data_IF_427801239240
#
_entry.id   IF_427801239240
#
_cell.length_a   1.000
_cell.length_b   1.000
_cell.length_c   1.000
_cell.angle_alpha   90.00
_cell.angle_beta   90.00
_cell.angle_gamma   90.00
#
_symmetry.space_group_name_H-M   'P 1'
#
loop_
_entity.id
_entity.type
_entity.pdbx_description
1 polymer ?
#
# COMPACT_ATOMS: atom_id res chain seq x y z
N UNK A 1 11.93 -26.65 -3.19
CA UNK A 1 10.68 -26.49 -3.90
C UNK A 1 9.88 -25.21 -3.87
N UNK A 2 9.90 -24.02 -4.67
CA UNK A 2 9.37 -22.53 -4.88
C UNK A 2 7.80 -23.23 -5.29
N UNK A 3 7.09 -23.46 -3.79
CA UNK A 3 5.45 -23.28 -4.14
C UNK A 3 5.04 -22.15 -4.40
N UNK A 4 4.74 -21.64 -5.49
CA UNK A 4 4.23 -20.42 -5.94
C UNK A 4 3.75 -19.09 -4.97
N UNK A 5 5.12 -19.04 -5.02
CA UNK A 5 5.04 -17.34 -4.03
C UNK A 5 5.78 -16.59 -5.70
N UNK A 6 5.58 -16.75 -6.73
CA UNK A 6 6.25 -15.83 -8.05
C UNK A 6 4.97 -15.66 -8.60
N UNK A 7 4.61 -14.92 -7.83
CA UNK A 7 3.89 -13.52 -8.54
C UNK A 7 4.29 -12.12 -7.78
N UNK A 8 4.20 -11.46 -8.71
CA UNK A 8 5.16 -9.88 -8.36
C UNK A 8 3.78 -9.24 -7.42
N UNK A 9 3.10 -10.09 -7.22
CA UNK A 9 2.01 -9.61 -5.88
C UNK A 9 2.36 -10.03 -4.96
N UNK A 10 2.64 -9.19 -4.08
CA UNK A 10 3.65 -9.22 -2.54
C UNK A 10 2.43 -10.12 -1.65
N UNK A 11 1.12 -9.56 -2.11
CA UNK A 11 0.10 -9.91 -1.22
C UNK A 11 -0.39 -11.08 -0.81
N UNK A 12 -0.86 -12.16 -1.51
CA UNK A 12 -0.84 -13.29 -1.07
C UNK A 12 0.64 -14.08 -0.45
N UNK A 13 1.66 -13.72 -1.04
CA UNK A 13 2.94 -14.38 0.12
C UNK A 13 3.11 -14.12 1.31
N UNK A 14 2.75 -12.83 1.73
CA UNK A 14 2.83 -12.17 3.02
C UNK A 14 1.43 -12.95 3.74
N UNK A 15 0.42 -12.50 3.19
CA UNK A 15 -0.78 -13.11 3.83
C UNK A 15 -0.59 -14.61 4.59
N UNK A 16 -0.41 -15.40 3.33
CA UNK A 16 0.34 -16.26 3.72
C UNK A 16 1.51 -16.73 4.68
N UNK A 17 2.12 -16.68 4.65
CA UNK A 17 3.43 -16.22 6.02
C UNK A 17 2.98 -15.94 7.06
N UNK A 18 2.59 -14.53 7.51
CA UNK A 18 1.72 -14.32 8.41
C UNK A 18 0.30 -15.32 9.54
N UNK A 19 -0.36 -16.00 8.54
CA UNK A 19 -0.99 -16.98 8.83
C UNK A 19 -0.36 -18.16 9.12
N UNK A 20 0.41 -18.70 8.58
CA UNK A 20 1.51 -19.55 8.95
C UNK A 20 2.10 -19.53 10.46
N UNK A 21 2.65 -18.27 10.54
CA UNK A 21 3.21 -17.81 11.62
C UNK A 21 2.47 -17.92 13.13
N UNK A 22 0.99 -17.65 12.77
CA UNK A 22 0.03 -18.00 13.81
C UNK A 22 0.20 -19.03 14.07
N UNK A 23 -0.44 -20.08 12.97
CA UNK A 23 -0.73 -21.39 13.18
C UNK A 23 0.66 -22.35 14.15
N UNK A 24 1.75 -21.72 13.86
CA UNK A 24 3.24 -22.13 14.38
C UNK A 24 3.16 -21.48 16.26
N UNK A 25 2.63 -20.15 15.83
CA UNK A 25 2.43 -19.67 17.55
C UNK A 25 1.27 -20.72 18.89
N UNK A 26 0.28 -20.93 17.52
CA UNK A 26 -0.81 -21.08 18.77
C UNK A 26 -0.63 -23.20 19.10
N UNK A 27 0.25 -23.78 18.12
CA UNK A 27 0.28 -24.92 17.83
C UNK A 27 1.73 -25.42 17.68
N UNK A 28 2.21 -24.98 18.73
CA UNK A 28 4.03 -25.22 18.90
C UNK A 28 4.25 -26.87 18.49
N UNK A 29 4.62 -27.75 17.23
CA UNK A 29 4.64 -28.83 16.58
C UNK A 29 3.90 -28.90 15.02
N UNK A 30 3.60 -27.71 14.68
CA UNK A 30 2.80 -27.87 13.58
C UNK A 30 3.35 -28.28 12.35
N UNK A 31 5.08 -28.04 12.54
CA UNK A 31 6.51 -27.45 11.59
C UNK A 31 6.65 -29.32 10.81
N UNK A 32 6.44 -30.51 11.60
CA UNK A 32 6.50 -31.79 11.66
C UNK A 32 4.96 -31.65 11.11
N UNK A 33 4.46 -31.44 10.92
CA UNK A 33 2.30 -31.54 9.74
C UNK A 33 3.01 -31.22 8.62
N UNK A 34 3.52 -29.70 8.70
CA UNK A 34 4.20 -28.83 7.37
C UNK A 34 4.96 -29.89 6.64
N UNK A 35 6.03 -30.52 7.12
CA UNK A 35 7.23 -31.42 6.05
C UNK A 35 6.65 -32.20 5.88
N UNK A 36 5.41 -33.73 6.68
CA UNK A 36 4.54 -34.72 6.48
C UNK A 36 3.43 -34.57 5.09
N UNK A 37 3.12 -33.33 5.34
CA UNK A 37 2.00 -32.59 4.09
C UNK A 37 2.85 -32.20 3.07
N UNK A 38 4.18 -31.59 3.08
CA UNK A 38 4.90 -31.76 1.57
C UNK A 38 5.20 -32.42 1.15
N UNK A 39 5.87 -33.29 2.15
CA UNK A 39 6.32 -34.95 1.57
C UNK A 39 5.29 -35.97 0.88
N UNK A 40 3.91 -35.98 1.37
CA UNK A 40 2.63 -36.32 1.03
C UNK A 40 2.17 -35.86 -0.12
N UNK A 41 2.29 -34.86 -0.91
CA UNK A 41 2.12 -34.18 -1.43
C UNK A 41 3.32 -33.92 -2.94
N UNK A 42 4.39 -34.56 -2.39
CA UNK A 42 5.50 -34.14 -3.39
C UNK A 42 5.69 -34.57 -5.08
N UNK A 43 4.25 -35.69 -5.18
CA UNK A 43 3.84 -35.52 -6.82
C UNK A 43 2.76 -35.91 -7.27
N UNK A 44 1.93 -34.76 -6.21
CA UNK A 44 -0.14 -34.56 -6.32
C UNK A 44 0.11 -32.98 -6.57
N UNK A 45 -1.33 -32.84 -7.21
CA UNK A 45 -1.64 -31.30 -6.76
C UNK A 45 -1.77 -31.26 -5.05
N UNK A 46 -1.59 -30.27 -4.62
CA UNK A 46 -1.81 -30.09 -2.82
C UNK A 46 -3.26 -29.51 -3.53
N UNK A 47 -4.57 -30.04 -2.78
CA UNK A 47 -5.83 -29.44 -2.97
C UNK A 47 -5.76 -28.76 -0.91
N UNK A 48 -6.49 -27.32 -1.24
CA UNK A 48 -6.73 -26.74 0.02
C UNK A 48 -7.34 -27.12 1.60
N UNK A 49 -8.68 -28.03 1.07
CA UNK A 49 -8.99 -28.72 1.74
C UNK A 49 -8.19 -29.73 2.48
N UNK A 50 -7.53 -30.36 1.89
CA UNK A 50 -6.53 -31.46 2.48
C UNK A 50 -5.14 -30.68 3.45
N UNK A 51 -4.53 -29.54 3.22
CA UNK A 51 -4.06 -28.63 3.80
C UNK A 51 -4.81 -28.29 4.90
N UNK A 52 -6.05 -27.70 4.67
CA UNK A 52 -7.00 -27.50 6.43
C UNK A 52 -7.07 -28.52 7.37
N UNK A 53 -7.44 -29.60 6.42
CA UNK A 53 -7.56 -31.17 7.43
C UNK A 53 -6.59 -31.49 8.17
N UNK A 54 -5.15 -31.11 7.65
CA UNK A 54 -4.35 -31.47 7.82
C UNK A 54 -3.59 -30.85 9.39
N UNK A 55 -4.10 -29.51 9.06
CA UNK A 55 -3.22 -28.46 10.15
C UNK A 55 -4.67 -28.89 11.29
N UNK A 56 -5.64 -28.67 10.60
CA UNK A 56 -6.43 -28.57 11.98
C UNK A 56 -6.64 -29.88 12.90
N UNK A 57 -6.33 -31.02 12.17
CA UNK A 57 -6.22 -32.80 12.70
C UNK A 57 -4.80 -32.49 14.03
N UNK A 58 -3.96 -32.02 13.41
CA UNK A 58 -2.51 -32.03 14.31
C UNK A 58 -2.53 -30.44 15.43
N UNK A 59 -3.39 -29.69 15.18
CA UNK A 59 -3.67 -28.85 16.24
C UNK A 59 -4.94 -28.73 17.04
N UNK A 60 -4.14 -28.70 18.37
CA UNK A 60 -5.21 -28.93 19.75
C UNK A 60 -6.38 -27.78 19.99
N UNK A 61 -6.01 -27.10 19.55
CA UNK A 61 -7.12 -25.95 19.02
C UNK A 61 -8.13 -25.88 18.25
N UNK A 62 -9.54 -26.18 18.77
CA UNK A 62 -11.00 -26.68 17.82
C UNK A 62 -11.11 -25.56 16.58
N UNK A 63 -10.89 -24.49 16.95
CA UNK A 63 -11.37 -23.08 16.12
C UNK A 63 -9.83 -22.94 15.34
N UNK A 64 -9.14 -23.90 14.89
CA UNK A 64 -8.21 -24.00 13.84
C UNK A 64 -8.46 -23.98 12.48
N UNK A 65 -9.64 -25.07 12.30
CA UNK A 65 -10.10 -25.16 11.04
C UNK A 65 -11.08 -23.60 10.68
N UNK A 66 -11.34 -23.30 11.21
CA UNK A 66 -12.25 -21.97 11.47
C UNK A 66 -11.33 -20.96 10.67
N UNK A 67 -10.53 -20.76 11.50
CA UNK A 67 -9.13 -19.42 11.59
C UNK A 67 -8.95 -19.93 9.74
N UNK A 68 -8.55 -21.15 8.98
CA UNK A 68 -7.57 -21.38 8.12
C UNK A 68 -8.56 -20.83 7.17
N UNK A 69 -10.20 -21.50 6.74
CA UNK A 69 -11.03 -21.32 6.11
C UNK A 69 -11.76 -19.64 6.07
N UNK A 70 -11.08 -18.86 6.65
CA UNK A 70 -11.88 -17.36 7.08
C UNK A 70 -11.17 -17.07 5.91
N UNK A 71 -9.78 -16.97 6.48
CA UNK A 71 -8.57 -16.61 6.51
C UNK A 71 -7.97 -16.93 4.44
N UNK A 72 -8.32 -18.17 3.95
CA UNK A 72 -7.72 -18.71 2.83
C UNK A 72 -9.24 -18.68 2.02
N UNK A 73 -10.36 -18.76 2.47
CA UNK A 73 -11.28 -18.40 1.43
C UNK A 73 -11.82 -16.98 1.28
N UNK A 74 -11.36 -16.32 2.66
CA UNK A 74 -12.54 -14.64 2.03
C UNK A 74 -11.29 -13.49 2.07
N UNK A 75 -11.18 -12.91 1.65
CA UNK A 75 -10.38 -11.69 0.86
C UNK A 75 -10.57 -10.60 2.15
N UNK A 76 -9.21 -10.12 2.47
CA UNK A 76 -8.80 -8.70 2.76
C UNK A 76 -8.56 -9.41 4.58
N UNK A 77 -8.65 -7.60 5.51
CA UNK A 77 -8.12 -8.36 6.43
C UNK A 77 -8.76 -7.23 7.57
N UNK A 78 -8.81 -7.83 8.35
CA UNK A 78 -9.60 -6.98 9.95
C UNK A 78 -9.30 -5.93 10.07
N UNK A 79 -10.28 -5.21 10.88
CA UNK A 79 -9.83 -4.48 11.81
C UNK A 79 -10.15 -4.40 13.65
N UNK A 80 -9.12 -4.60 14.34
CA UNK A 80 -9.60 -4.74 15.09
C UNK A 80 -9.70 -3.39 16.27
N UNK A 81 -10.91 -2.75 16.72
CA UNK A 81 -11.50 -1.66 17.32
C UNK A 81 -10.99 -2.22 18.82
N UNK A 82 -9.94 -1.73 19.50
CA UNK A 82 -9.85 -1.06 21.17
C UNK A 82 -10.44 -0.42 21.77
N UNK A 83 -10.83 -0.78 22.73
CA UNK A 83 -11.69 0.04 24.10
C UNK A 83 -11.06 -0.30 25.21
N UNK A 84 -10.95 0.47 25.93
CA UNK A 84 -10.76 0.44 27.59
C UNK A 84 -11.52 0.97 28.39
N UNK A 85 -12.84 0.49 28.90
CA UNK A 85 -13.55 0.69 30.59
C UNK A 85 -12.42 0.19 31.21
N UNK A 86 -12.18 1.40 32.01
CA UNK A 86 -11.46 0.97 33.42
C UNK A 86 -10.63 -0.26 33.46
N UNK A 87 -10.86 -1.90 34.40
CA UNK A 87 -10.79 -2.74 34.38
C UNK A 87 -11.01 -3.79 33.17
N UNK A 88 -12.07 -3.29 31.98
CA UNK A 88 -11.97 -4.35 30.96
C UNK A 88 -11.65 -3.83 29.33
N UNK A 89 -11.02 -4.64 28.86
CA UNK A 89 -10.50 -4.24 27.23
C UNK A 89 -11.45 -5.02 26.54
N UNK A 90 -12.53 -3.78 25.75
CA UNK A 90 -13.45 -4.36 24.79
C UNK A 90 -12.96 -4.24 23.40
N UNK A 91 -12.96 -5.33 23.04
CA UNK A 91 -12.26 -5.36 21.26
C UNK A 91 -14.02 -5.57 20.32
N UNK A 92 -13.53 -4.93 19.06
CA UNK A 92 -14.41 -5.21 18.00
C UNK A 92 -14.12 -5.44 16.83
N UNK A 93 -14.87 -6.09 16.21
CA UNK A 93 -13.94 -6.25 14.57
C UNK A 93 -14.91 -5.67 13.65
N UNK A 94 -14.16 -4.78 13.03
CA UNK A 94 -14.57 -4.92 11.25
C UNK A 94 -14.07 -5.08 9.66
N UNK A 95 -14.28 -4.86 9.08
CA UNK A 95 -13.62 -5.33 7.82
C UNK A 95 -12.67 -4.43 7.16
N UNK A 96 -11.20 -4.38 7.33
CA UNK A 96 -10.39 -3.08 6.67
C UNK A 96 -11.19 -3.23 5.10
N UNK A 97 -11.68 -1.80 4.80
CA UNK A 97 -11.82 -1.34 3.07
C UNK A 97 -11.41 -0.06 3.54
N UNK A 98 -11.22 0.25 2.30
CA UNK A 98 -10.17 1.60 1.72
C UNK A 98 -11.58 2.85 2.01
N UNK A 99 -12.98 2.35 1.50
CA UNK A 99 -13.72 3.51 1.77
C UNK A 99 -14.60 3.48 3.27
N UNK A 100 -14.02 2.19 4.17
CA UNK A 100 -14.53 2.09 5.51
C UNK A 100 -14.95 3.59 6.31
N UNK A 101 -14.50 4.58 6.07
CA UNK A 101 -14.56 6.18 6.15
C UNK A 101 -16.30 6.01 6.37
N UNK A 102 -17.06 5.75 4.91
CA UNK A 102 -18.05 6.21 4.82
C UNK A 102 -19.17 5.06 5.33
N UNK A 103 -20.07 5.71 6.69
CA UNK A 103 -20.59 4.40 6.95
C UNK A 103 -21.35 3.69 5.80
N UNK A 104 -21.98 4.53 4.92
CA UNK A 104 -23.05 3.60 3.87
C UNK A 104 -21.89 2.42 2.81
N UNK A 105 -21.08 2.53 3.41
CA UNK A 105 -19.98 1.74 2.37
C UNK A 105 -19.12 0.30 3.12
N UNK A 106 -19.44 1.16 4.94
CA UNK A 106 -18.59 0.03 5.67
C UNK A 106 -19.37 -1.35 5.55
N UNK A 107 -18.56 -2.14 5.74
CA UNK A 107 -18.39 -3.94 5.80
C UNK A 107 -18.84 -4.24 7.72
N UNK A 108 -20.16 -4.29 8.19
CA UNK A 108 -19.96 -4.78 9.36
C UNK A 108 -20.66 -6.10 9.60
N UNK A 109 -20.83 -6.84 8.05
CA UNK A 109 -21.38 -8.02 7.75
C UNK A 109 -20.24 -8.74 7.93
N UNK A 110 -19.11 -9.00 7.13
CA UNK A 110 -18.18 -9.90 7.35
C UNK A 110 -17.06 -9.71 8.33
N UNK A 111 -17.01 -10.87 8.93
CA UNK A 111 -16.02 -10.57 10.01
C UNK A 111 -15.36 -12.07 10.40
N UNK A 112 -14.23 -12.40 10.73
CA UNK A 112 -13.12 -13.48 10.36
C UNK A 112 -12.93 -14.69 12.09
N UNK A 113 -12.93 -15.75 12.04
CA UNK A 113 -12.25 -15.90 13.43
C UNK A 113 -10.61 -15.83 13.05
N UNK A 114 -10.33 -14.53 14.22
CA UNK A 114 -9.22 -14.17 14.32
C UNK A 114 -8.14 -15.00 15.99
N UNK A 115 -6.87 -15.06 16.09
CA UNK A 115 -6.49 -15.49 17.42
C UNK A 115 -5.82 -14.14 17.39
N UNK A 116 -5.87 -13.27 18.60
CA UNK A 116 -5.25 -12.09 18.95
C UNK A 116 -4.55 -12.23 19.93
N UNK A 117 -2.81 -11.74 19.87
CA UNK A 117 -2.11 -12.29 20.51
C UNK A 117 -2.03 -10.93 21.10
N UNK A 118 -1.98 -10.98 22.83
CA UNK A 118 -1.23 -9.40 23.36
C UNK A 118 -0.78 -9.75 24.70
N UNK A 119 -0.21 -8.33 25.03
CA UNK A 119 0.71 -8.17 26.41
C UNK A 119 -0.25 -7.65 27.37
N UNK A 120 -0.40 -8.00 28.64
CA UNK A 120 -1.14 -7.24 30.12
C UNK A 120 0.61 -7.26 30.38
N UNK A 121 1.10 -5.70 30.82
CA UNK A 121 2.39 -5.60 31.74
C UNK A 121 3.48 -6.38 31.11
N UNK A 122 3.17 -6.85 29.83
CA UNK A 122 4.80 -7.39 29.06
C UNK A 122 4.25 -9.20 29.08
N UNK A 123 3.26 -9.25 29.81
CA UNK A 123 2.71 -10.67 30.17
C UNK A 123 1.93 -11.32 28.85
N UNK A 124 2.63 -12.20 27.87
CA UNK A 124 1.80 -12.51 27.07
C UNK A 124 0.65 -13.81 26.66
N UNK A 125 0.02 -12.80 26.41
CA UNK A 125 -1.52 -13.98 26.31
C UNK A 125 -2.05 -14.16 24.79
N UNK A 126 -2.87 -14.86 24.55
CA UNK A 126 -3.71 -14.96 23.27
C UNK A 126 -5.58 -14.86 23.73
N UNK A 127 -6.40 -14.60 22.62
CA UNK A 127 -7.63 -15.05 22.69
C UNK A 127 -8.06 -15.27 21.71
N UNK A 128 -9.23 -15.72 21.26
CA UNK A 128 -9.77 -16.38 19.90
C UNK A 128 -11.10 -15.46 19.52
N UNK A 129 -11.20 -14.39 18.66
CA UNK A 129 -12.00 -13.51 18.44
C UNK A 129 -13.02 -13.94 17.22
N UNK A 130 -14.10 -15.10 17.96
CA UNK A 130 -15.07 -15.47 16.69
C UNK A 130 -15.83 -14.78 15.85
N UNK A 131 -15.98 -15.14 14.68
CA UNK A 131 -16.73 -14.54 13.84
C UNK A 131 -18.21 -14.24 14.13
N UNK A 132 -18.77 -15.13 14.48
CA UNK A 132 -19.93 -14.69 15.12
C UNK A 132 -20.38 -14.32 16.25
N UNK A 133 -19.07 -13.34 16.79
CA UNK A 133 -18.77 -12.70 17.99
C UNK A 133 -18.69 -11.10 17.38
N UNK A 134 -19.77 -10.25 18.17
CA UNK A 134 -19.54 -8.81 17.48
C UNK A 134 -18.44 -7.72 18.42
N UNK A 135 -18.63 -8.55 19.87
CA UNK A 135 -17.44 -7.84 20.68
C UNK A 135 -16.74 -8.91 21.71
N UNK A 136 -15.28 -9.30 21.84
CA UNK A 136 -15.14 -9.85 22.86
C UNK A 136 -14.60 -8.70 23.93
N UNK A 137 -13.96 -8.95 25.32
CA UNK A 137 -13.58 -8.95 26.26
C UNK A 137 -12.42 -9.15 27.44
N UNK A 138 -11.37 -8.51 27.70
CA UNK A 138 -10.46 -9.18 28.13
C UNK A 138 -9.97 -8.55 29.55
N UNK A 139 -10.08 -8.91 30.76
CA UNK A 139 -10.11 -8.38 31.97
C UNK A 139 -8.82 -7.93 32.34
N UNK A 140 -8.15 -6.43 32.35
CA UNK A 140 -6.68 -6.03 32.17
C UNK A 140 -7.21 -4.82 33.36
N UNK A 141 -6.04 -5.49 34.56
CA UNK A 141 -6.23 -4.16 35.46
C UNK A 141 -6.09 -2.58 35.11
N UNK A 142 -6.55 -1.95 35.78
CA UNK A 142 -6.47 -0.12 35.38
C UNK A 142 -5.36 0.38 34.93
N UNK A 143 -4.65 0.00 36.03
CA UNK A 143 -2.90 0.26 35.90
C UNK A 143 -2.25 -0.16 35.15
N UNK A 144 -2.51 -1.63 34.20
CA UNK A 144 -1.32 -2.10 33.49
C UNK A 144 -2.07 -2.14 31.84
N UNK A 145 -0.67 -1.49 31.54
CA UNK A 145 -0.14 -1.76 29.70
C UNK A 145 -1.01 -2.76 29.08
N UNK A 146 -1.74 -2.55 27.78
CA UNK A 146 -2.44 -3.98 27.15
C UNK A 146 -1.70 -3.13 25.50
N UNK A 147 -1.50 -4.09 25.05
CA UNK A 147 -1.07 -4.20 23.63
C UNK A 147 -1.16 -5.60 22.74
N UNK A 148 -1.87 -5.35 21.98
CA UNK A 148 -1.81 -6.24 20.68
C UNK A 148 -0.84 -6.57 19.70
N UNK A 149 -0.26 -7.22 19.54
CA UNK A 149 0.88 -7.69 18.54
C UNK A 149 0.48 -7.08 17.45
N UNK A 150 1.31 -6.24 16.33
CA UNK A 150 0.91 -5.58 15.61
C UNK A 150 2.26 -6.36 14.30
N UNK A 151 2.82 -7.58 14.36
CA UNK A 151 3.34 -8.33 13.29
C UNK A 151 2.15 -8.84 12.41
N UNK A 152 1.07 -8.97 12.60
CA UNK A 152 -0.20 -9.35 12.03
C UNK A 152 -0.56 -8.63 10.89
N UNK A 153 0.30 -7.54 10.30
CA UNK A 153 -1.03 -6.70 9.43
C UNK A 153 -1.17 -6.92 8.14
N UNK A 154 -1.10 -8.50 7.40
CA UNK A 154 -1.85 -8.76 6.28
C UNK A 154 -3.39 -9.67 7.00
N UNK A 155 -3.28 -9.86 7.82
CA UNK A 155 -4.27 -10.73 8.73
C UNK A 155 -5.80 -9.66 9.38
N UNK A 156 -4.79 -8.45 10.61
CA UNK A 156 -5.42 -7.83 10.95
C UNK A 156 -4.54 -6.21 11.25
N UNK A 157 -5.36 -5.40 11.96
CA UNK A 157 -5.04 -4.04 12.17
C UNK A 157 -5.47 -4.06 13.04
N UNK A 158 -4.89 -2.98 14.31
CA UNK A 158 -5.63 -2.87 15.47
C UNK A 158 -5.80 -1.13 15.74
N UNK A 159 -6.70 -0.64 16.05
CA UNK A 159 -7.07 1.09 16.28
C UNK A 159 -7.39 0.88 18.12
N UNK A 160 -6.59 1.73 18.31
CA UNK A 160 -6.77 1.77 19.78
C UNK A 160 -7.90 3.33 19.51
N UNK A 161 -8.88 3.43 20.23
CA UNK A 161 -9.89 4.30 19.90
C UNK A 161 -9.82 5.36 21.56
N UNK A 162 -9.46 4.52 22.85
CA UNK A 162 -9.05 5.07 24.11
C UNK A 162 -7.85 5.75 24.03
N UNK A 163 -7.46 6.97 24.45
CA UNK A 163 -6.08 7.30 24.51
C UNK A 163 -5.85 6.48 26.13
N UNK A 164 -4.64 5.67 25.97
CA UNK A 164 -3.70 5.30 26.99
C UNK A 164 -2.77 6.26 27.14
N UNK A 165 -2.25 7.08 29.09
CA UNK A 165 -1.27 7.58 28.99
C UNK A 165 0.10 6.55 29.63
N UNK A 166 0.96 7.03 28.96
CA UNK A 166 2.10 6.27 29.85
C UNK A 166 2.65 6.85 30.56
N UNK A 167 3.26 6.73 31.57
CA UNK A 167 4.13 7.68 32.63
C UNK A 167 5.81 6.55 32.34
N UNK A 168 6.78 6.92 32.60
CA UNK A 168 7.74 6.32 33.19
C UNK A 168 8.25 5.41 32.19
N UNK A 169 7.96 4.77 31.01
CA UNK A 169 8.24 3.77 30.19
C UNK A 169 9.42 3.59 29.75
N UNK A 170 10.09 2.43 29.83
CA UNK A 170 11.64 2.00 29.78
C UNK A 170 11.77 2.21 27.74
N UNK A 171 12.53 2.26 27.46
CA UNK A 171 13.16 2.95 26.11
C UNK A 171 12.82 1.17 24.98
N UNK A 172 12.38 0.05 25.44
CA UNK A 172 12.32 -0.98 24.46
C UNK A 172 10.95 -0.65 25.08
N UNK A 173 10.33 -0.80 25.46
CA UNK A 173 8.53 -0.14 25.24
C UNK A 173 8.01 0.30 24.76
N UNK A 174 9.11 2.05 24.97
CA UNK A 174 8.70 3.16 24.15
C UNK A 174 8.58 2.35 22.94
N UNK A 175 10.24 2.30 22.16
CA UNK A 175 10.02 1.81 20.93
C UNK A 175 8.70 0.91 20.38
N UNK A 176 8.57 -0.27 21.10
CA UNK A 176 7.09 -1.14 20.39
C UNK A 176 6.15 0.04 20.75
N UNK A 177 5.49 0.90 21.72
CA UNK A 177 4.56 2.29 21.44
C UNK A 177 4.39 2.63 20.49
N UNK A 178 5.57 3.30 20.56
CA UNK A 178 5.66 4.34 18.92
C UNK A 178 5.36 3.45 17.91
N UNK A 179 5.63 2.20 17.65
CA UNK A 179 5.38 1.83 16.78
C UNK A 179 4.06 1.13 16.10
N UNK A 180 3.62 0.89 17.33
CA UNK A 180 1.72 0.33 17.83
C UNK A 180 0.91 1.10 17.30
N UNK A 181 1.31 2.56 18.21
CA UNK A 181 0.33 3.91 18.55
C UNK A 181 0.50 4.65 16.78
N UNK A 182 1.78 4.81 16.30
CA UNK A 182 1.75 5.49 14.95
C UNK A 182 0.67 4.32 13.66
N UNK A 183 0.80 3.00 13.82
CA UNK A 183 0.00 2.24 13.01
C UNK A 183 -1.54 2.30 13.24
N UNK A 184 -1.83 2.19 14.22
CA UNK A 184 -3.25 2.56 15.16
C UNK A 184 -3.69 3.67 14.50
N UNK A 185 -3.46 5.06 14.93
CA UNK A 185 -3.49 6.33 14.62
C UNK A 185 -3.65 6.14 12.81
N UNK A 186 -2.96 5.81 12.25
CA UNK A 186 -2.85 5.87 10.41
C UNK A 186 -4.11 5.20 9.95
N UNK A 187 -4.36 3.20 10.34
CA UNK A 187 -5.38 2.81 10.45
C UNK A 187 -6.72 3.77 10.77
N UNK A 188 -6.30 4.19 11.92
CA UNK A 188 -7.69 4.65 12.29
C UNK A 188 -8.34 6.10 11.53
N UNK A 189 -7.27 6.60 10.87
CA UNK A 189 -7.63 7.67 10.25
C UNK A 189 -7.81 7.13 8.66
N UNK A 190 -7.19 5.95 8.30
CA UNK A 190 -7.48 5.97 6.63
C UNK A 190 -8.86 5.10 6.98
N UNK A 191 -9.45 4.27 7.53
CA UNK A 191 -10.19 3.37 7.67
C UNK A 191 -11.95 4.70 8.78
N UNK A 192 -11.43 5.79 8.75
CA UNK A 192 -12.55 6.54 9.62
C UNK A 192 -12.98 5.95 10.58
N UNK A 193 -12.33 5.56 11.57
CA UNK A 193 -12.75 5.09 12.96
C UNK A 193 -12.45 5.92 13.78
N UNK A 194 -11.13 6.89 13.56
CA UNK A 194 -10.79 8.12 14.30
C UNK A 194 -11.11 9.70 13.23
N UNK A 195 -11.81 10.36 13.56
CA UNK A 195 -11.98 11.82 13.03
C UNK A 195 -10.16 12.48 13.06
N UNK A 196 -10.35 13.46 12.20
CA UNK A 196 -8.79 13.71 12.00
C UNK A 196 -8.71 14.96 13.42
N UNK A 197 -9.21 15.56 14.04
CA UNK A 197 -9.51 15.95 15.55
C UNK A 197 -8.71 14.58 16.64
N UNK A 198 -9.54 13.79 16.64
CA UNK A 198 -9.03 12.77 17.30
C UNK A 198 -7.63 12.13 17.44
N UNK A 199 -7.52 12.37 16.14
CA UNK A 199 -6.11 11.91 15.46
C UNK A 199 -5.05 12.59 16.33
N UNK A 200 -5.35 14.00 15.92
CA UNK A 200 -4.26 14.85 16.04
C UNK A 200 -4.11 14.87 18.05
N UNK A 201 -5.36 14.81 18.55
CA UNK A 201 -5.57 14.69 20.07
C UNK A 201 -4.06 13.04 20.78
N UNK A 202 -4.52 12.48 20.13
CA UNK A 202 -3.85 11.17 20.82
C UNK A 202 -2.83 11.24 20.29
N UNK A 203 -2.19 11.96 19.08
CA UNK A 203 -0.61 12.36 18.89
C UNK A 203 -0.05 13.23 19.63
N UNK A 204 -0.76 14.47 20.04
CA UNK A 204 -0.17 15.23 21.04
C UNK A 204 -0.33 14.86 22.11
N UNK A 205 -1.30 13.78 23.02
CA UNK A 205 -0.94 13.05 24.00
C UNK A 205 0.47 12.63 23.89
N UNK A 206 0.59 11.29 22.96
CA UNK A 206 2.27 10.74 22.60
C UNK A 206 3.09 11.15 23.26
N UNK A 207 3.03 12.50 22.53
CA UNK A 207 4.32 13.49 22.09
C UNK A 207 4.50 14.05 23.82
N UNK A 208 3.54 14.59 24.89
CA UNK A 208 3.53 14.97 26.24
C UNK A 208 4.36 14.01 27.10
N UNK A 209 3.38 12.20 27.10
CA UNK A 209 3.66 11.06 27.13
C UNK A 209 5.21 10.58 26.41
N UNK A 210 5.93 11.44 25.92
CA UNK A 210 7.29 10.84 25.84
C UNK A 210 7.47 9.86 24.60
N UNK A 211 6.52 8.94 24.45
CA UNK A 211 6.42 8.59 23.29
C UNK A 211 6.68 8.68 21.94
N UNK A 212 6.61 9.58 21.28
CA UNK A 212 6.25 10.61 20.41
C UNK A 212 7.70 11.46 20.32
N UNK A 213 8.55 11.34 19.02
CA UNK A 213 9.95 12.42 19.05
C UNK A 213 9.50 13.20 18.33
N UNK A 214 10.03 14.37 17.75
CA UNK A 214 9.72 15.02 16.44
C UNK A 214 9.66 14.33 15.30
N UNK A 215 11.01 13.78 15.14
CA UNK A 215 10.83 12.73 14.09
C UNK A 215 9.23 11.95 14.01
N UNK A 216 9.33 11.42 14.89
CA UNK A 216 7.98 10.39 14.88
C UNK A 216 6.52 11.39 14.81
N UNK A 217 6.39 12.55 14.87
CA UNK A 217 5.24 13.66 14.56
C UNK A 217 5.88 13.61 12.71
N UNK A 218 6.61 13.98 12.37
CA UNK A 218 7.07 14.07 10.91
C UNK A 218 7.03 13.22 10.16
N UNK A 219 7.30 11.87 10.49
CA UNK A 219 6.96 10.74 10.28
C UNK A 219 5.28 10.36 9.97
N UNK A 220 4.99 10.12 10.92
CA UNK A 220 3.21 10.52 11.19
C UNK A 220 2.48 11.27 10.45
N UNK A 221 2.90 12.64 10.50
CA UNK A 221 1.74 13.39 9.51
C UNK A 221 2.46 13.21 7.85
N UNK A 222 3.60 13.23 7.55
CA UNK A 222 3.80 12.49 6.08
C UNK A 222 2.99 11.41 5.96
N UNK A 223 2.83 10.28 6.45
CA UNK A 223 2.13 9.02 6.30
C UNK A 223 0.57 9.79 6.17
N UNK A 224 0.32 10.33 7.11
CA UNK A 224 -1.27 10.88 7.13
C UNK A 224 -1.83 11.96 5.83
N UNK A 225 -1.01 12.99 5.35
CA UNK A 225 -1.06 13.71 4.52
C UNK A 225 -1.21 12.61 3.19
N UNK A 226 -0.19 11.15 2.68
CA UNK A 226 -0.32 10.26 1.36
C UNK A 226 -1.65 9.92 1.78
N UNK A 227 -2.51 9.48 3.08
CA UNK A 227 -3.62 9.08 3.45
C UNK A 227 -4.36 9.82 2.64
N UNK A 228 -4.89 11.15 3.47
CA UNK A 228 -5.69 11.56 2.92
C UNK A 228 -6.19 12.81 1.93
N UNK A 229 -4.79 12.77 1.11
CA UNK A 229 -5.09 13.69 0.31
C UNK A 229 -4.66 12.81 -1.11
N UNK A 230 -4.08 11.11 -0.76
CA UNK A 230 -3.36 10.42 -1.99
C UNK A 230 -2.59 11.16 -2.95
N UNK A 231 -2.16 11.98 -2.16
CA UNK A 231 -0.77 13.19 -2.68
C UNK A 231 0.36 12.67 -3.01
N UNK A 232 1.11 12.72 -4.26
CA UNK A 232 2.21 12.34 -4.77
C UNK A 232 3.25 13.76 -3.94
N UNK A 233 2.84 14.21 -2.86
CA UNK A 233 3.47 15.74 -2.56
C UNK A 233 4.85 15.83 -2.31
N UNK A 234 5.67 14.52 -2.66
CA UNK A 234 7.30 14.65 -3.09
C UNK A 234 7.74 15.29 -4.57
N UNK A 235 6.48 15.84 -5.39
CA UNK A 235 6.49 15.76 -7.03
C UNK A 235 5.94 17.49 -6.61
N UNK A 236 5.51 18.10 -5.75
CA UNK A 236 4.80 19.67 -5.82
C UNK A 236 6.15 20.24 -5.16
N UNK A 237 7.00 19.68 -4.47
CA UNK A 237 8.15 20.35 -3.86
C UNK A 237 9.27 20.45 -4.48
N UNK A 238 9.61 19.53 -5.48
CA UNK A 238 10.73 19.65 -6.88
C UNK A 238 10.45 20.09 -8.27
N UNK A 239 9.21 20.73 -8.17
CA UNK A 239 8.14 20.49 -9.83
C UNK A 239 7.39 21.95 -8.78
N UNK A 240 8.42 23.24 -8.22
CA UNK A 240 8.00 24.41 -8.01
C UNK A 240 8.44 25.13 -9.44
N UNK A 241 7.97 25.63 -10.21
CA UNK A 241 8.09 26.16 -11.39
C UNK A 241 6.92 25.75 -12.58
N UNK A 242 5.98 26.24 -12.62
CA UNK A 242 5.41 25.94 -14.14
C UNK A 242 6.34 26.75 -14.85
N UNK A 243 6.94 25.53 -15.38
CA UNK A 243 8.35 25.24 -16.14
C UNK A 243 7.53 25.34 -17.90
N UNK A 244 7.29 26.26 -18.71
CA UNK A 244 6.30 25.92 -19.65
C UNK A 244 7.01 24.69 -20.49
N UNK A 245 5.80 23.88 -21.35
CA UNK A 245 6.98 23.11 -22.28
C UNK A 245 8.08 23.57 -23.36
N UNK A 246 8.07 24.81 -23.19
CA UNK A 246 9.48 25.70 -24.06
C UNK A 246 10.81 25.75 -23.15
N UNK A 247 10.48 26.03 -21.72
CA UNK A 247 11.41 26.03 -21.22
C UNK A 247 11.36 24.80 -20.32
N UNK A 248 11.43 23.59 -20.61
CA UNK A 248 11.31 22.21 -20.41
C UNK A 248 12.12 21.93 -21.68
N UNK A 249 11.85 22.21 -22.59
CA UNK A 249 13.11 21.37 -23.87
C UNK A 249 13.48 22.67 -24.29
N UNK A 250 13.96 23.65 -23.92
CA UNK A 250 15.21 24.39 -23.94
C UNK A 250 16.29 23.89 -22.42
N UNK A 251 15.42 23.76 -21.65
CA UNK A 251 16.46 22.75 -20.19
C UNK A 251 16.94 21.38 -20.58
N UNK A 252 15.92 20.23 -21.13
CA UNK A 252 16.26 19.40 -21.85
C UNK A 252 17.29 19.42 -22.85
N UNK A 253 17.38 20.12 -23.87
CA UNK A 253 18.17 20.14 -24.70
C UNK A 253 19.49 21.10 -24.50
N UNK A 254 19.12 21.65 -23.71
CA UNK A 254 20.95 21.74 -23.20
C UNK A 254 21.25 21.17 -22.41
N UNK A 255 21.03 20.20 -20.81
CA UNK A 255 20.97 19.06 -20.50
C UNK A 255 21.38 17.93 -21.38
N UNK A 256 20.59 17.40 -22.02
CA UNK A 256 21.02 16.28 -23.52
C UNK A 256 22.68 16.88 -24.03
N UNK A 257 22.24 17.83 -24.52
CA UNK A 257 23.88 18.54 -25.29
C UNK A 257 24.82 18.35 -23.81
N UNK A 258 25.04 18.77 -23.01
CA UNK A 258 25.99 18.81 -22.17
C UNK A 258 26.46 16.91 -21.44
N UNK A 259 25.74 16.71 -21.73
CA UNK A 259 26.01 15.24 -21.25
C UNK A 259 26.79 14.18 -22.12
N UNK A 260 27.45 14.81 -23.11
CA UNK A 260 28.13 13.86 -24.09
C UNK A 260 27.73 12.36 -24.31
N UNK A 261 26.57 12.39 -24.53
CA UNK A 261 26.22 11.07 -24.79
C UNK A 261 26.29 10.30 -25.91
N UNK A 262 27.08 10.12 -26.29
CA UNK A 262 27.50 8.79 -27.42
C UNK A 262 26.45 8.29 -27.99
N UNK A 263 25.88 7.28 -28.83
CA UNK A 263 24.57 6.86 -29.69
C UNK A 263 23.56 6.76 -28.74
N UNK A 264 22.75 7.59 -28.75
CA UNK A 264 21.27 6.85 -28.11
C UNK A 264 20.72 6.14 -28.75
N UNK A 265 20.55 4.73 -28.35
CA UNK A 265 19.85 3.84 -28.71
C UNK A 265 18.79 4.04 -28.61
N UNK A 266 18.15 4.37 -29.86
CA UNK A 266 16.26 4.26 -30.26
C UNK A 266 15.59 3.21 -29.49
N UNK A 267 14.48 3.40 -29.70
CA UNK A 267 12.90 2.23 -28.74
C UNK A 267 13.20 1.20 -29.20
N UNK A 268 14.27 0.71 -30.35
CA UNK A 268 14.34 -0.89 -31.10
C UNK A 268 15.88 -1.25 -30.28
N UNK A 269 16.04 -0.97 -29.57
CA UNK A 269 17.53 -0.97 -29.12
C UNK A 269 17.14 -0.98 -27.56
N UNK A 270 16.43 -0.54 -26.82
CA UNK A 270 15.75 -0.11 -25.58
C UNK A 270 14.69 -1.36 -25.23
N UNK A 271 14.68 -1.76 -26.07
CA UNK A 271 13.47 -2.63 -26.01
C UNK A 271 13.65 -4.11 -26.26
N UNK A 272 14.79 -4.34 -27.53
CA UNK A 272 15.18 -5.74 -28.21
C UNK A 272 16.79 -6.28 -27.63
N UNK A 273 17.42 -5.18 -27.17
CA UNK A 273 19.05 -6.30 -26.61
C UNK A 273 18.98 -6.43 -25.46
N UNK A 274 17.95 -7.48 -24.57
CA UNK A 274 18.23 -8.13 -23.80
C UNK A 274 18.97 -7.57 -22.31
N UNK A 275 18.54 -6.14 -22.13
CA UNK A 275 19.73 -5.31 -21.29
C UNK A 275 18.32 -5.38 -20.17
N UNK A 276 18.42 -6.56 -19.64
CA UNK A 276 17.52 -6.25 -18.43
C UNK A 276 18.12 -5.27 -17.07
N UNK A 277 19.62 -4.84 -17.55
CA UNK A 277 19.96 -3.69 -17.02
C UNK A 277 20.21 -2.20 -17.21
N UNK A 278 19.33 -2.14 -18.64
CA UNK A 278 18.31 -0.88 -18.54
C UNK A 278 17.12 -0.47 -17.54
N UNK A 279 16.49 -1.52 -17.00
CA UNK A 279 15.13 -1.35 -16.40
C UNK A 279 15.25 -1.77 -15.16
N UNK A 280 16.33 -2.49 -14.51
CA UNK A 280 16.58 -3.28 -13.15
C UNK A 280 16.99 -2.53 -12.14
N UNK A 281 17.95 -1.85 -12.92
CA UNK A 281 19.25 -0.78 -11.83
C UNK A 281 18.12 0.47 -11.31
N UNK A 282 17.07 0.87 -11.70
CA UNK A 282 16.34 1.66 -11.52
C UNK A 282 15.49 1.21 -10.45
N UNK A 283 15.23 -0.02 -10.09
CA UNK A 283 13.68 -0.01 -8.97
C UNK A 283 14.83 -0.04 -7.71
N UNK A 284 15.80 -0.85 -7.85
CA UNK A 284 16.34 -1.21 -6.45
C UNK A 284 17.00 0.22 -5.34
N UNK A 285 17.42 1.31 -6.16
CA UNK A 285 17.95 2.70 -5.53
C UNK A 285 16.62 3.20 -4.78
N UNK A 286 16.03 3.03 -4.06
CA UNK A 286 15.31 3.56 -3.24
C UNK A 286 16.03 4.16 -2.14
N UNK A 287 16.59 5.84 -2.24
CA UNK A 287 17.00 6.34 -1.21
C UNK A 287 18.52 5.90 -0.55
N UNK A 288 19.38 5.70 -1.47
CA UNK A 288 21.05 5.26 -1.19
C UNK A 288 21.83 6.79 -1.53
N UNK A 289 22.76 7.40 -0.80
CA UNK A 289 23.56 8.82 -1.82
C UNK A 289 24.03 8.31 -2.85
N UNK A 290 23.69 9.45 -3.34
CA UNK A 290 24.61 9.69 -4.51
C UNK A 290 26.13 9.34 -4.75
N UNK A 291 26.39 8.36 -4.97
CA UNK A 291 27.78 7.76 -5.29
C UNK A 291 28.12 6.77 -6.67
N UNK A 292 27.65 7.08 -8.11
CA UNK A 292 28.97 7.18 -8.89
C UNK A 292 28.21 7.44 -10.43
N UNK A 293 28.82 8.29 -11.39
CA UNK A 293 27.99 9.41 -11.89
C UNK A 293 27.26 8.56 -13.62
N UNK A 294 27.75 7.39 -13.29
CA UNK A 294 26.81 6.40 -14.48
C UNK A 294 25.35 6.48 -14.38
N UNK A 295 25.12 6.24 -13.08
CA UNK A 295 23.20 6.15 -13.23
C UNK A 295 22.49 7.12 -13.69
N UNK A 296 22.92 8.67 -13.02
CA UNK A 296 22.44 9.93 -13.42
C UNK A 296 22.16 10.07 -15.27
N UNK A 297 23.21 9.64 -15.49
CA UNK A 297 23.49 10.09 -17.18
C UNK A 297 22.28 8.87 -17.96
N UNK A 298 21.85 7.33 -17.54
CA UNK A 298 21.02 6.78 -18.04
C UNK A 298 19.73 7.43 -18.27
N UNK A 299 18.90 7.88 -16.95
CA UNK A 299 17.98 8.32 -16.89
C UNK A 299 17.77 9.70 -17.87
N UNK A 300 18.84 10.28 -17.50
CA UNK A 300 18.84 11.35 -18.33
C UNK A 300 18.79 11.11 -20.18
N UNK A 301 19.57 10.11 -20.47
CA UNK A 301 19.98 9.53 -21.86
C UNK A 301 18.44 8.90 -22.24
N UNK A 302 17.67 8.51 -21.56
CA UNK A 302 16.00 8.49 -22.00
C UNK A 302 15.39 9.75 -22.17
N UNK A 303 15.45 10.57 -21.48
CA UNK A 303 14.98 11.74 -21.27
C UNK A 303 15.29 12.77 -22.50
N UNK A 304 16.60 11.90 -22.74
CA UNK A 304 16.86 13.08 -24.09
C UNK A 304 16.39 12.40 -25.19
N UNK A 305 15.59 11.02 -25.71
CA UNK A 305 15.29 10.76 -26.92
C UNK A 305 13.78 11.72 -27.15
N UNK A 306 14.27 12.45 -28.40
CA UNK A 306 12.86 13.31 -29.55
C UNK A 306 11.73 12.60 -28.97
N UNK A 307 12.00 11.02 -29.48
CA UNK A 307 10.58 10.41 -29.80
C UNK A 307 9.81 10.33 -28.22
N UNK A 308 10.32 10.73 -26.99
CA UNK A 308 9.83 10.71 -25.65
C UNK A 308 8.98 12.05 -25.80
N UNK A 309 9.08 13.26 -26.32
CA UNK A 309 8.55 14.61 -26.41
C UNK A 309 7.49 14.65 -27.23
N UNK A 310 7.23 13.88 -28.27
CA UNK A 310 6.46 14.07 -29.49
C UNK A 310 5.39 12.77 -29.49
N UNK A 311 4.04 13.53 -28.88
CA UNK A 311 3.00 12.51 -28.92
C UNK A 311 2.64 11.89 -30.08
N UNK A 312 2.65 12.22 -31.25
CA UNK A 312 2.33 11.58 -32.72
C UNK A 312 3.35 10.19 -32.84
N UNK A 313 4.78 10.51 -32.32
CA UNK A 313 5.66 9.33 -32.35
C UNK A 313 5.30 8.04 -31.48
N UNK A 314 5.02 9.15 -30.03
CA UNK A 314 4.72 8.06 -29.14
C UNK A 314 3.63 7.07 -29.27
N UNK A 315 2.35 7.41 -29.84
CA UNK A 315 1.14 6.69 -30.53
C UNK A 315 1.46 5.62 -31.43
N UNK A 316 2.46 6.26 -32.36
CA UNK A 316 2.67 5.53 -33.25
C UNK A 316 3.83 4.74 -32.77
N UNK A 317 4.69 4.48 -31.95
CA UNK A 317 5.51 3.48 -31.42
C UNK A 317 4.46 2.49 -30.75
N UNK A 318 3.44 2.90 -29.88
CA UNK A 318 2.94 2.01 -29.16
C UNK A 318 1.72 1.14 -30.07
N UNK A 319 1.72 1.69 -30.79
CA UNK A 319 0.73 1.12 -32.22
C UNK A 319 1.42 -0.12 -32.57
N UNK A 320 2.51 0.20 -33.08
CA UNK A 320 3.52 -0.62 -33.78
C UNK A 320 4.08 -1.74 -33.35
N UNK A 321 4.40 -1.76 -31.98
CA UNK A 321 5.35 -2.49 -31.10
C UNK A 321 4.44 -2.94 -30.07
N UNK A 322 3.19 -2.45 -29.78
CA UNK A 322 2.25 -2.94 -28.27
C UNK A 322 1.81 -3.81 -28.95
N UNK A 323 0.84 -3.00 -29.97
CA UNK A 323 -0.39 -3.91 -30.93
C UNK A 323 -0.15 -4.56 -32.17
N UNK A 324 0.93 -4.61 -32.95
CA UNK A 324 1.36 -4.92 -34.34
C UNK A 324 2.36 -6.10 -33.63
N UNK A 325 2.60 -7.32 -35.43
CA UNK A 325 2.80 -8.07 -35.22
C UNK A 325 4.26 -8.28 -34.90
N UNK A 326 5.05 -7.66 -34.62
CA UNK A 326 6.42 -7.33 -33.89
C UNK A 326 6.78 -7.12 -32.35
N UNK A 327 6.22 -8.16 -31.77
CA UNK A 327 5.70 -7.77 -30.47
C UNK A 327 7.15 -7.77 -29.51
N UNK A 328 7.91 -6.65 -29.51
CA UNK A 328 9.19 -6.31 -28.94
C UNK A 328 8.99 -6.16 -27.66
N UNK A 329 7.90 -5.35 -27.03
CA UNK A 329 7.84 -4.91 -25.53
C UNK A 329 7.66 -6.04 -24.55
N UNK A 330 9.03 -6.86 -23.85
CA UNK A 330 8.70 -7.35 -22.77
C UNK A 330 7.50 -7.20 -21.84
N UNK A 331 6.58 -8.32 -21.59
CA UNK A 331 5.43 -7.88 -20.31
C UNK A 331 6.56 -7.33 -18.77
N UNK A 332 7.32 -7.27 -18.63
CA UNK A 332 8.03 -6.98 -17.45
C UNK A 332 8.37 -5.75 -17.50
N UNK A 333 8.61 -5.32 -18.52
CA UNK A 333 9.12 -3.74 -19.45
C UNK A 333 8.16 -2.77 -19.75
N UNK A 334 6.70 -3.17 -19.75
CA UNK A 334 5.49 -2.80 -19.12
C UNK A 334 4.98 -1.68 -18.25
N UNK A 335 5.80 -2.15 -17.37
CA UNK A 335 5.45 -1.11 -15.68
C UNK A 335 6.48 -0.37 -15.82
N UNK A 336 7.46 0.05 -16.35
CA UNK A 336 8.55 1.15 -16.25
C UNK A 336 8.26 1.41 -17.63
N UNK A 337 7.34 1.92 -18.75
CA UNK A 337 7.01 2.60 -19.44
C UNK A 337 6.11 3.88 -18.67
N UNK A 338 4.81 2.57 -17.70
CA UNK A 338 3.77 3.53 -17.00
C UNK A 338 3.92 4.12 -16.11
N UNK A 339 5.62 3.50 -15.32
CA UNK A 339 5.79 4.72 -14.39
C UNK A 339 6.80 5.39 -15.26
N UNK A 340 6.95 5.59 -16.04
CA UNK A 340 8.06 7.10 -16.48
C UNK A 340 7.00 7.88 -16.98
N UNK A 341 6.26 7.65 -17.98
CA UNK A 341 5.20 8.58 -18.54
C UNK A 341 4.78 8.86 -17.52
N UNK A 342 3.99 8.30 -16.26
CA UNK A 342 3.62 9.15 -14.96
C UNK A 342 4.10 10.39 -14.55
N UNK A 343 5.50 9.72 -14.33
CA UNK A 343 6.53 10.92 -14.27
C UNK A 343 7.39 12.30 -14.92
N UNK A 344 6.70 11.99 -16.10
CA UNK A 344 7.40 12.65 -17.51
C UNK A 344 5.67 13.69 -17.18
N UNK A 345 4.78 12.80 -17.02
CA UNK A 345 3.48 13.84 -16.62
C UNK A 345 2.69 14.17 -18.30
N UNK A 346 3.48 14.71 -19.40
CA UNK A 346 2.86 14.86 -20.37
C UNK A 346 2.61 14.04 -21.42
N UNK A 347 3.01 12.33 -21.24
CA UNK A 347 2.43 11.31 -22.13
C UNK A 347 1.54 10.57 -21.31
N UNK A 348 1.33 10.20 -20.06
CA UNK A 348 0.49 10.22 -19.50
C UNK A 348 -0.98 9.93 -19.97
N UNK A 349 -1.13 11.23 -20.34
CA UNK A 349 -2.68 11.30 -21.20
C UNK A 349 -2.91 10.46 -22.18
N UNK A 350 -1.54 10.46 -23.24
CA UNK A 350 -1.50 9.68 -24.40
C UNK A 350 -1.43 8.05 -24.00
N UNK A 351 -1.09 7.95 -23.25
CA UNK A 351 -0.61 6.62 -22.93
C UNK A 351 -2.45 5.70 -22.39
N UNK A 352 -3.18 6.86 -21.71
CA UNK A 352 -4.10 5.97 -21.73
C UNK A 352 -5.49 6.19 -22.69
N UNK A 353 -4.95 7.23 -22.91
CA UNK A 353 -5.86 7.21 -24.31
C UNK A 353 -5.67 6.48 -25.45
N UNK A 354 -4.47 6.11 -25.69
CA UNK A 354 -4.37 4.81 -26.23
C UNK A 354 -4.76 3.72 -25.51
N UNK A 355 -4.94 2.86 -24.04
CA UNK A 355 -5.42 2.12 -23.46
C UNK A 355 -6.50 2.07 -23.79
N UNK A 356 -7.37 3.63 -23.58
CA UNK A 356 -9.18 3.09 -23.81
C UNK A 356 -9.41 2.85 -25.21
N UNK A 357 -8.70 3.75 -25.75
CA UNK A 357 -9.53 3.46 -27.43
C UNK A 357 -8.95 2.40 -27.94
N UNK A 358 -7.80 1.29 -27.20
CA UNK A 358 -7.38 -0.39 -27.86
C UNK A 358 -8.25 -1.65 -26.84
N UNK A 359 -8.75 -0.99 -25.67
CA UNK A 359 -9.30 -2.16 -24.49
C UNK A 359 -10.47 -2.87 -25.34
N UNK A 360 -10.91 -2.45 -26.34
CA UNK A 360 -12.19 -3.16 -26.66
C UNK A 360 -11.41 -4.32 -27.85
N UNK A 361 -10.41 -4.10 -28.51
CA UNK A 361 -9.85 -4.68 -29.51
C UNK A 361 -8.87 -6.06 -28.96
N UNK A 362 -8.71 -6.30 -27.72
CA UNK A 362 -7.37 -6.87 -26.96
C UNK A 362 -7.85 -7.80 -25.42
N UNK A 363 -7.88 -9.00 -25.51
CA UNK A 363 -7.89 -9.49 -24.39
C UNK A 363 -7.38 -10.43 -23.62
N UNK A 364 -5.58 -10.27 -24.57
CA UNK A 364 -4.68 -11.27 -24.37
C UNK A 364 -4.19 -10.63 -23.00
N UNK A 365 -3.02 -11.95 -22.63
CA UNK A 365 -2.46 -11.73 -21.29
C UNK A 365 -1.51 -10.40 -21.50
N UNK A 366 -1.39 -9.61 -22.41
CA UNK A 366 -0.33 -8.75 -22.60
C UNK A 366 -1.06 -7.11 -22.35
N UNK A 367 -2.54 -7.34 -22.85
CA UNK A 367 -3.46 -6.46 -22.59
C UNK A 367 -3.95 -6.61 -20.79
N UNK A 368 -3.96 -7.50 -20.73
CA UNK A 368 -4.27 -7.59 -19.11
C UNK A 368 -2.81 -7.02 -18.13
N UNK A 369 -1.59 -7.27 -18.44
CA UNK A 369 -0.42 -6.88 -17.28
C UNK A 369 -0.16 -4.90 -18.05
N UNK A 370 -0.78 -4.74 -19.33
CA UNK A 370 -1.06 -2.74 -19.17
C UNK A 370 -2.20 -2.47 -18.67
N UNK A 371 -3.26 -3.06 -18.61
CA UNK A 371 -4.20 -2.87 -17.76
C UNK A 371 -3.91 -2.24 -16.35
N UNK A 372 -3.10 -3.88 -15.81
CA UNK A 372 -2.77 -3.84 -14.64
C UNK A 372 -1.92 -2.77 -14.22
N UNK A 373 -0.85 -2.17 -15.09
CA UNK A 373 0.46 -0.88 -14.81
C UNK A 373 -0.37 0.48 -15.23
N UNK A 374 -1.24 0.33 -16.33
CA UNK A 374 -1.82 1.60 -16.17
C UNK A 374 -3.20 2.15 -15.47
N UNK A 375 -3.50 1.21 -14.71
CA UNK A 375 -4.59 1.48 -13.70
C UNK A 375 -4.14 1.67 -12.60
N UNK A 376 -3.10 0.53 -12.09
CA UNK A 376 -2.55 0.75 -10.43
C UNK A 376 -1.81 2.17 -10.62
N UNK A 377 -1.74 3.17 -11.36
CA UNK A 377 -0.44 4.32 -10.61
C UNK A 377 -2.29 5.21 -10.93
N UNK A 378 -1.35 5.94 -10.03
CA UNK A 378 -2.64 7.52 -9.52
C UNK A 378 -2.22 7.95 -10.86
N UNK A 379 -2.91 8.82 -11.54
CA UNK A 379 -2.44 9.88 -12.43
C UNK A 379 -2.20 11.40 -11.58
N UNK A 380 -1.48 11.95 -12.20
CA UNK A 380 -0.55 13.36 -11.46
C UNK A 380 -2.05 13.94 -11.34
N UNK A 381 -2.16 15.12 -10.40
CA UNK A 381 -2.82 15.93 -10.19
C UNK A 381 -3.97 16.45 -11.28
N UNK A 382 -3.11 16.86 -12.09
CA UNK A 382 -3.39 18.23 -13.31
C UNK A 382 -4.37 17.19 -14.10
N UNK A 383 -4.00 15.76 -14.18
CA UNK A 383 -4.90 15.30 -15.28
C UNK A 383 -6.09 14.24 -14.64
N UNK A 384 -5.68 14.10 -13.16
CA UNK A 384 -6.70 13.34 -12.46
C UNK A 384 -8.58 13.38 -13.08
N UNK A 385 -8.67 14.37 -13.09
CA UNK A 385 -9.99 14.43 -13.21
C UNK A 385 -10.84 14.26 -14.98
N UNK A 386 -9.82 14.47 -15.76
CA UNK A 386 -9.80 14.28 -17.19
C UNK A 386 -9.48 12.75 -17.40
N UNK A 387 -8.71 12.19 -16.82
CA UNK A 387 -8.74 10.73 -16.28
C UNK A 387 -9.81 9.63 -15.71
N UNK A 388 -10.56 10.34 -15.05
CA UNK A 388 -11.79 9.96 -13.97
C UNK A 388 -12.66 10.40 -15.13
N UNK A 389 -12.89 11.11 -15.96
CA UNK A 389 -13.62 11.31 -17.13
C UNK A 389 -13.44 10.52 -18.62
N UNK A 390 -12.50 10.10 -18.50
CA UNK A 390 -12.41 9.18 -19.67
C UNK A 390 -12.59 7.71 -19.30
N UNK A 391 -12.25 7.24 -18.16
CA UNK A 391 -12.53 5.91 -17.56
C UNK A 391 -13.94 5.78 -17.08
N UNK A 392 -15.64 6.76 -16.99
CA UNK A 392 -16.29 6.71 -16.53
C UNK A 392 -16.55 6.41 -18.19
N UNK A 393 -16.27 7.57 -19.26
CA UNK A 393 -16.88 7.38 -20.30
C UNK A 393 -16.22 6.14 -20.84
N UNK A 394 -15.35 5.52 -20.53
CA UNK A 394 -15.19 4.03 -21.05
C UNK A 394 -16.17 2.78 -20.81
N UNK A 395 -16.11 3.05 -19.57
CA UNK A 395 -17.36 1.85 -18.64
C UNK A 395 -18.77 2.16 -19.49
N UNK A 396 -19.25 3.35 -19.42
CA UNK A 396 -20.64 4.06 -20.24
C UNK A 396 -20.47 3.10 -21.93
N UNK A 397 -19.11 3.97 -22.65
CA UNK A 397 -19.72 3.39 -24.17
C UNK A 397 -19.54 1.76 -24.14
N UNK A 398 -17.92 0.69 -23.28
CA UNK A 398 -18.08 -0.54 -23.38
C UNK A 398 -18.36 -1.50 -22.30
N UNK A 399 -19.10 -1.54 -21.85
CA UNK A 399 -19.88 -2.07 -20.75
C UNK A 399 -19.01 -3.60 -20.35
N UNK A 400 -19.28 -4.08 -21.99
CA UNK A 400 -18.36 -5.77 -21.93
C UNK A 400 -17.19 -6.00 -21.85
N UNK A 401 -15.90 -5.10 -22.17
CA UNK A 401 -14.91 -4.79 -21.75
C UNK A 401 -14.65 -4.28 -20.66
N UNK A 402 -15.36 -3.42 -19.90
CA UNK A 402 -14.97 -2.97 -18.70
C UNK A 402 -15.37 -3.85 -17.70
N UNK A 403 -16.42 -4.72 -18.03
CA UNK A 403 -16.90 -5.96 -17.32
C UNK A 403 -15.57 -7.22 -16.69
N UNK A 404 -14.84 -7.27 -18.23
CA UNK A 404 -13.48 -8.43 -18.24
C UNK A 404 -12.06 -7.19 -17.26
N UNK A 405 -12.58 -6.34 -16.68
CA UNK A 405 -11.25 -5.39 -16.44
C UNK A 405 -11.77 -4.87 -15.16
N UNK A 406 -12.99 -5.97 -14.62
CA UNK A 406 -14.02 -4.47 -13.47
C UNK A 406 -13.04 -4.63 -11.87
N UNK A 407 -11.65 -6.06 -11.90
CA UNK A 407 -11.38 -5.56 -10.78
C UNK A 407 -10.46 -4.81 -10.68
N UNK A 408 -9.82 -3.93 -11.87
CA UNK A 408 -9.06 -2.81 -11.93
C UNK A 408 -9.78 -1.60 -11.62
N UNK A 409 -10.73 -1.86 -13.38
CA UNK A 409 -11.34 -0.63 -12.97
C UNK A 409 -12.58 -0.08 -11.62
N UNK A 410 -13.11 -1.53 -10.42
CA UNK A 410 -13.51 -1.15 -9.63
C UNK A 410 -12.39 -0.45 -8.30
N UNK A 411 -10.93 -0.89 -8.43
CA UNK A 411 -9.96 -0.56 -7.55
C UNK A 411 -9.56 0.97 -8.03
N UNK A 412 -9.63 1.36 -8.86
CA UNK A 412 -9.43 2.63 -9.43
C UNK A 412 -10.49 3.45 -8.89
N UNK A 413 -11.79 3.19 -9.15
CA UNK A 413 -12.75 4.29 -8.68
C UNK A 413 -13.14 3.96 -7.02
N UNK A 414 -12.70 3.01 -6.63
CA UNK A 414 -12.45 2.85 -5.19
C UNK A 414 -11.37 4.15 -4.93
N UNK A 415 -10.15 3.75 -5.51
CA UNK A 415 -9.17 5.42 -4.87
C UNK A 415 -9.84 6.74 -5.12
N UNK A 416 -10.54 6.64 -6.57
CA UNK A 416 -10.61 8.18 -6.80
C UNK A 416 -11.90 8.31 -5.85
N UNK A 417 -12.63 7.49 -5.41
CA UNK A 417 -13.73 7.61 -4.60
C UNK A 417 -13.09 8.43 -2.97
N UNK A 418 -12.16 7.49 -2.88
CA UNK A 418 -11.06 8.13 -1.65
C UNK A 418 -10.68 9.41 -1.61
N UNK A 419 -9.99 9.74 -2.67
CA UNK A 419 -9.18 11.11 -2.71
C UNK A 419 -10.24 12.01 -3.15
N UNK A 420 -11.19 11.84 -3.37
CA UNK A 420 -12.11 13.22 -3.68
C UNK A 420 -12.92 13.43 -2.22
N UNK A 421 -13.41 12.04 -1.19
CA UNK A 421 -14.03 12.56 -0.53
C UNK A 421 -13.44 12.23 1.14
N UNK A 422 -12.28 11.41 1.15
CA UNK A 422 -12.01 11.55 2.67
C UNK A 422 -11.53 12.35 3.68
N UNK A 423 -10.82 13.74 2.55
CA UNK A 423 -9.98 14.41 3.69
C UNK A 423 -11.84 15.22 4.03
N UNK A 424 -12.61 15.48 2.57
CA UNK A 424 -13.73 16.44 3.10
C UNK A 424 -14.48 15.48 4.38
N UNK A 425 -14.40 14.16 4.50
CA UNK A 425 -14.94 13.38 5.89
C UNK A 425 -14.75 14.03 6.75
N UNK A 426 -13.38 13.88 6.89
CA UNK A 426 -12.16 14.49 7.73
C UNK A 426 -12.25 16.07 8.41
N UNK A 427 -13.04 16.67 7.18
CA UNK A 427 -13.14 18.26 7.20
C UNK A 427 -11.55 18.93 7.63
N UNK A 428 -10.56 18.32 6.61
CA UNK A 428 -9.38 18.90 6.10
C UNK A 428 -9.02 19.23 4.99
N UNK A 429 -8.03 20.21 5.21
CA UNK A 429 -7.44 20.73 3.91
C UNK A 429 -5.92 20.68 4.38
N UNK A 430 -4.92 20.67 3.32
CA UNK A 430 -3.46 20.69 3.25
C UNK A 430 -2.74 21.66 4.72
N UNK A 431 -3.65 22.63 4.44
CA UNK A 431 -3.11 24.06 5.48
C UNK A 431 -3.46 23.25 7.18
N UNK A 432 -4.81 22.76 7.12
CA UNK A 432 -5.11 22.06 8.74
C UNK A 432 -4.40 21.15 9.06
N UNK A 433 -3.74 20.35 8.30
CA UNK A 433 -3.22 19.28 8.59
C UNK A 433 -1.68 19.52 8.80
N UNK A 434 -0.84 20.56 8.04
CA UNK A 434 0.13 21.09 8.27
C UNK A 434 0.60 22.29 9.88
N UNK A 435 -0.30 23.05 9.76
CA UNK A 435 -0.56 23.73 11.22
C UNK A 435 -0.69 22.59 12.19
N UNK A 436 -1.52 21.88 12.14
CA UNK A 436 -1.25 20.79 13.40
C UNK A 436 -0.04 19.70 13.05
N UNK A 437 0.09 19.68 12.24
CA UNK A 437 1.90 19.42 12.14
C UNK A 437 2.83 20.24 13.25
N UNK A 438 2.94 21.22 12.61
CA UNK A 438 4.49 22.47 13.24
C UNK A 438 4.06 22.45 14.76
N UNK A 439 2.56 22.67 14.98
CA UNK A 439 2.40 22.67 16.54
C UNK A 439 3.00 21.17 17.51
N UNK A 440 2.54 20.50 16.62
CA UNK A 440 3.08 18.90 17.27
C UNK A 440 4.70 18.93 17.56
N UNK A 441 4.47 19.39 16.48
CA UNK A 441 6.95 19.04 15.90
C UNK A 441 7.08 20.74 17.50
N UNK A 442 7.03 21.77 17.18
CA UNK A 442 7.25 22.14 17.99
C UNK A 442 7.25 22.02 19.31
N UNK A 443 5.79 21.26 19.72
CA UNK A 443 5.79 21.13 20.99
C UNK A 443 6.98 19.76 21.48
N UNK A 444 7.19 19.00 20.79
CA UNK A 444 8.18 17.72 20.76
C UNK A 444 9.40 18.34 21.01
N UNK A 445 9.57 18.91 20.11
CA UNK A 445 11.03 19.87 20.58
C UNK A 445 11.41 20.63 21.47
N UNK A 446 10.24 21.31 22.22
CA UNK A 446 10.07 22.24 23.63
C UNK A 446 10.61 21.27 24.44
N UNK A 447 9.70 20.21 24.25
CA UNK A 447 10.32 18.67 25.34
C UNK A 447 11.11 18.33 25.41
N UNK A 448 11.69 17.94 24.40
CA UNK A 448 13.20 17.57 24.11
C UNK A 448 14.34 18.52 24.56
N UNK A 449 14.02 19.73 24.33
CA UNK A 449 14.74 20.87 25.10
C UNK A 449 14.66 21.54 26.79
N UNK A 450 13.66 20.64 26.90
CA UNK A 450 13.47 21.19 28.65
C UNK A 450 14.12 19.41 29.58
N UNK A 451 14.60 18.81 28.95
CA UNK A 451 15.88 17.67 29.56
C UNK A 451 17.25 17.67 29.18
N UNK A 452 17.28 19.44 28.58
CA UNK A 452 18.68 19.54 28.43
C UNK A 452 19.02 20.43 29.71
#
# INVERSE_FOLDING_TARGET
MKLFLNANNRGPSLKAAQLLGIINRMCPGIKMAFEKFVLDSHEKFADVGTFIDNVSNKCDEPLMRNILEDFIDQPGRAVIVVMRDKDTVQMRQTRFLSTGFSDELRDERTRYTIPIFFTVNGTQSYTIFSKNESSISVQVPTNATFLIDNQYDSIYHTVYQDIERYANVDEELKQRLQLIHRKSLLVGLAHGILKFEEFVEHASIYVEDRIFGWSDVELLFTQASQILFISEERYKANTAGNVSAEVLDRFLSRYCSYLDIGDITNWDGLFNNDTSQFWEYNIRAGYTRISQGHELNMVAKISCLSEWHNSTTFLKFLGENFLGASTIIRAGLVRHLVQRTAQIGEQWPELHQFFFRNAHNFTDARWTNLADSVLSIDPHLSIADKYSEELHNFVRRRPRTAASMSDQIAMRLEREYVRNNLAKWHGVDEDKLNRARSRLVNRALDLALADH
#
